data_IF_472508815442
#
_entry.id   IF_472508815442
#
_cell.length_a   1.000
_cell.length_b   1.000
_cell.length_c   1.000
_cell.angle_alpha   90.00
_cell.angle_beta   90.00
_cell.angle_gamma   90.00
#
_symmetry.space_group_name_H-M   'P 1'
#
loop_
_entity.id
_entity.type
_entity.pdbx_description
1 polymer ?
#
# COMPACT_ATOMS: atom_id res chain seq x y z
N UNK A 1 -20.59 -16.65 -10.84
CA UNK A 1 -19.94 -16.34 -9.62
C UNK A 1 -21.52 -15.47 -8.82
N UNK A 2 -21.76 -15.61 -7.19
CA UNK A 2 -22.88 -14.97 -7.14
C UNK A 2 -22.15 -13.52 -7.13
N UNK A 3 -23.28 -12.06 -7.25
CA UNK A 3 -22.52 -10.67 -7.12
C UNK A 3 -21.99 -11.15 -5.54
N UNK A 4 -21.17 -10.25 -4.54
CA UNK A 4 -20.89 -9.80 -3.60
C UNK A 4 -21.28 -8.40 -3.17
N UNK A 5 -22.21 -8.67 -2.06
CA UNK A 5 -22.61 -7.37 -1.91
C UNK A 5 -21.81 -6.28 -0.94
N UNK A 6 -21.30 -5.58 -1.48
CA UNK A 6 -20.07 -4.56 -1.01
C UNK A 6 -21.07 -3.09 -0.06
N UNK A 7 -19.86 -3.41 0.77
CA UNK A 7 -20.41 -1.94 1.93
C UNK A 7 -19.05 -1.04 1.92
N UNK A 8 -19.43 0.00 1.77
CA UNK A 8 -18.21 0.80 1.89
C UNK A 8 -18.40 2.05 3.39
N UNK A 9 -17.59 1.82 3.90
CA UNK A 9 -17.47 2.18 5.67
C UNK A 9 -16.18 3.86 5.55
N UNK A 10 -16.81 4.61 5.88
CA UNK A 10 -15.87 6.10 6.30
C UNK A 10 -16.07 6.60 4.66
N UNK A 11 -17.07 7.41 4.06
CA UNK A 11 -16.83 8.46 2.97
C UNK A 11 -15.89 9.72 2.86
N UNK A 12 -15.06 9.12 3.54
CA UNK A 12 -13.57 10.42 3.11
C UNK A 12 -12.95 10.21 1.80
N UNK A 13 -11.72 11.11 1.71
CA UNK A 13 -11.28 11.53 0.35
C UNK A 13 -10.47 9.80 -0.30
N UNK A 14 -10.20 8.82 0.62
CA UNK A 14 -9.70 7.74 0.18
C UNK A 14 -10.74 6.74 -0.51
N UNK A 15 -12.15 7.20 0.14
CA UNK A 15 -13.33 5.98 -0.41
C UNK A 15 -14.09 6.90 -1.94
N UNK A 16 -13.51 8.42 -2.09
CA UNK A 16 -13.86 8.74 -3.22
C UNK A 16 -12.98 8.61 -4.01
N UNK A 17 -11.75 8.12 -4.02
CA UNK A 17 -10.96 7.18 -4.33
C UNK A 17 -11.24 6.02 -5.32
N UNK A 18 -11.73 5.15 -4.23
CA UNK A 18 -12.13 3.71 -4.32
C UNK A 18 -13.39 3.91 -5.23
N UNK A 19 -13.88 4.71 -4.78
CA UNK A 19 -15.41 4.86 -5.57
C UNK A 19 -15.53 5.16 -6.99
N UNK A 20 -14.71 6.09 -7.70
CA UNK A 20 -14.43 6.40 -9.21
C UNK A 20 -13.32 5.08 -9.75
N UNK A 21 -13.54 4.22 -9.07
CA UNK A 21 -12.56 2.74 -9.66
C UNK A 21 -13.53 1.26 -9.35
N UNK A 22 -14.58 1.68 -8.57
CA UNK A 22 -15.46 0.32 -8.24
C UNK A 22 -15.80 0.22 -9.33
N UNK A 23 -16.42 1.12 -10.39
CA UNK A 23 -17.29 1.34 -11.40
C UNK A 23 -16.64 0.15 -12.56
N UNK A 24 -15.52 0.06 -12.34
CA UNK A 24 -14.80 -0.77 -13.40
C UNK A 24 -14.71 -2.44 -12.43
N UNK A 25 -15.57 -2.37 -11.85
CA UNK A 25 -14.80 -4.08 -11.04
C UNK A 25 -16.14 -4.68 -11.34
N UNK A 26 -16.20 -6.06 -11.34
CA UNK A 26 -17.40 -7.12 -12.09
C UNK A 26 -17.80 -7.74 -10.69
N UNK A 27 -18.55 -8.19 -10.43
CA UNK A 27 -19.03 -8.92 -9.15
C UNK A 27 -19.39 -8.44 -8.40
N UNK A 28 -19.51 -7.25 -8.29
CA UNK A 28 -19.82 -6.55 -6.93
C UNK A 28 -21.05 -5.88 -7.02
N UNK A 29 -21.97 -5.78 -6.16
CA UNK A 29 -22.90 -4.58 -5.88
C UNK A 29 -22.40 -3.63 -4.54
N UNK A 30 -22.51 -2.32 -4.41
CA UNK A 30 -22.65 -1.21 -3.64
C UNK A 30 -24.17 -1.55 -2.91
N UNK A 31 -23.98 -1.80 -1.92
CA UNK A 31 -25.31 -1.66 -1.17
C UNK A 31 -25.53 -0.95 -0.63
N UNK A 32 -24.66 -0.59 0.52
CA UNK A 32 -24.90 0.45 2.14
C UNK A 32 -23.42 1.10 1.88
N UNK A 33 -23.85 2.75 1.66
CA UNK A 33 -22.40 3.09 2.09
C UNK A 33 -22.55 4.07 3.83
N UNK A 34 -21.65 4.16 4.05
CA UNK A 34 -21.44 4.81 5.96
C UNK A 34 -20.46 6.10 5.55
N UNK A 35 -21.30 6.75 6.98
CA UNK A 35 -20.35 7.95 7.16
C UNK A 35 -21.30 8.73 8.01
N UNK A 36 -20.97 9.41 9.39
CA UNK A 36 -21.25 9.98 10.59
C UNK A 36 -21.71 11.22 9.83
N UNK A 37 -21.10 11.66 8.71
CA UNK A 37 -21.25 13.15 8.19
C UNK A 37 -21.91 12.27 6.88
N UNK A 38 -23.32 12.99 6.78
CA UNK A 38 -24.19 12.65 5.93
C UNK A 38 -24.13 13.22 4.31
N UNK A 39 -23.25 14.01 4.14
CA UNK A 39 -23.13 14.67 3.31
C UNK A 39 -21.62 13.62 2.34
N UNK A 40 -21.21 13.80 2.93
CA UNK A 40 -19.66 12.58 2.37
C UNK A 40 -20.53 11.33 1.93
N UNK A 41 -21.47 10.80 2.78
CA UNK A 41 -22.28 9.54 1.73
C UNK A 41 -22.87 10.08 0.84
N UNK A 42 -23.48 10.81 0.89
CA UNK A 42 -24.20 11.49 -0.86
C UNK A 42 -23.19 11.76 -1.76
N UNK A 43 -21.79 12.08 -1.49
CA UNK A 43 -20.94 12.25 -2.57
C UNK A 43 -20.60 10.78 -2.98
N UNK A 44 -19.98 9.89 -1.52
CA UNK A 44 -19.97 8.84 -2.48
C UNK A 44 -20.97 8.16 -3.23
N UNK A 45 -22.22 8.00 -2.87
CA UNK A 45 -23.46 7.64 -3.24
C UNK A 45 -23.58 8.12 -5.02
N UNK A 46 -23.52 9.58 -4.97
CA UNK A 46 -23.49 10.24 -6.15
C UNK A 46 -22.46 9.73 -7.04
N UNK A 47 -21.08 9.85 -6.72
CA UNK A 47 -19.86 9.13 -7.60
C UNK A 47 -20.70 7.96 -7.81
N UNK A 48 -20.57 6.87 -7.20
CA UNK A 48 -21.08 5.17 -7.90
C UNK A 48 -22.24 5.11 -8.88
N UNK A 49 -22.82 6.46 -9.10
CA UNK A 49 -24.49 6.45 -10.41
C UNK A 49 -25.68 5.39 -9.39
N UNK A 50 -25.59 4.75 -8.74
CA UNK A 50 -26.16 3.92 -7.93
C UNK A 50 -26.90 4.55 -6.68
N UNK A 51 -28.20 3.87 -5.79
CA UNK A 51 -28.88 4.63 -4.83
C UNK A 51 -27.91 3.62 -3.80
N UNK A 52 -27.51 3.16 -3.12
CA UNK A 52 -26.90 2.67 -1.61
C UNK A 52 -27.67 2.91 -0.64
N UNK A 53 -28.17 2.20 0.18
CA UNK A 53 -28.72 2.55 1.14
C UNK A 53 -27.60 3.29 2.22
N UNK A 54 -27.47 4.25 2.79
CA UNK A 54 -27.19 5.21 3.43
C UNK A 54 -27.44 5.25 5.01
N UNK A 55 -26.28 5.14 5.92
CA UNK A 55 -26.20 4.63 7.33
C UNK A 55 -25.11 5.32 7.75
N UNK A 56 -25.51 5.90 9.26
CA UNK A 56 -23.93 6.71 10.28
C UNK A 56 -23.43 6.01 10.60
N UNK A 57 -24.04 4.72 11.30
CA UNK A 57 -23.54 3.51 12.24
C UNK A 57 -22.82 2.34 11.05
N UNK A 58 -21.91 2.19 11.11
CA UNK A 58 -21.78 0.58 10.13
C UNK A 58 -22.30 -0.98 10.55
N UNK A 59 -22.56 -0.31 12.44
CA UNK A 59 -23.39 -1.94 12.87
C UNK A 59 -25.35 -2.12 11.89
N UNK A 60 -24.82 -0.95 11.24
CA UNK A 60 -26.74 -1.03 10.70
C UNK A 60 -26.50 -1.51 9.23
N UNK A 61 -25.35 -2.00 8.72
CA UNK A 61 -25.19 -2.74 7.19
C UNK A 61 -25.09 -4.06 7.61
N UNK A 62 -24.77 -4.56 8.42
CA UNK A 62 -24.22 -6.24 8.49
C UNK A 62 -25.08 -7.33 7.79
N UNK A 63 -26.63 -6.84 7.71
CA UNK A 63 -26.93 -7.93 7.02
C UNK A 63 -27.27 -7.57 5.54
N UNK A 64 -26.92 -6.36 5.18
CA UNK A 64 -27.04 -5.29 3.76
C UNK A 64 -25.80 -6.01 2.95
N UNK A 65 -24.53 -6.63 3.85
CA UNK A 65 -23.25 -7.18 3.04
C UNK A 65 -23.23 -8.37 3.25
N UNK A 66 -22.08 -8.52 2.70
CA UNK A 66 -21.19 -9.82 2.26
C UNK A 66 -19.91 -9.72 2.80
N UNK A 67 -19.31 -8.51 2.09
CA UNK A 67 -17.96 -7.78 2.54
C UNK A 67 -18.13 -6.33 2.99
N UNK A 68 -16.44 -5.77 3.48
CA UNK A 68 -16.90 -4.26 3.42
C UNK A 68 -15.17 -3.70 3.23
N UNK A 69 -15.49 -2.45 2.64
CA UNK A 69 -13.92 -1.60 2.43
C UNK A 69 -14.09 -0.81 3.35
N UNK A 70 -13.08 -0.61 4.24
CA UNK A 70 -12.93 0.23 5.67
C UNK A 70 -12.07 1.40 5.13
N UNK A 71 -12.66 2.49 5.06
CA UNK A 71 -11.56 3.79 4.83
C UNK A 71 -11.78 4.67 6.13
N UNK A 72 -11.75 4.53 7.28
CA UNK A 72 -11.75 5.26 8.27
C UNK A 72 -10.45 5.15 9.19
N UNK A 73 -10.73 6.63 9.99
CA UNK A 73 -9.44 7.11 10.32
C UNK A 73 -8.38 5.58 11.25
N UNK A 74 -7.36 5.83 10.95
CA UNK A 74 -6.72 4.62 11.53
C UNK A 74 -6.62 4.03 13.02
N UNK A 75 -7.44 4.46 14.05
CA UNK A 75 -7.92 4.46 15.43
C UNK A 75 -8.78 3.50 15.17
N UNK A 76 -9.83 3.51 14.10
CA UNK A 76 -10.81 3.01 14.08
C UNK A 76 -10.91 1.71 13.18
N UNK A 77 -9.60 1.52 12.58
CA UNK A 77 -9.82 0.48 11.61
C UNK A 77 -9.76 -1.33 12.29
N UNK A 78 -9.16 -0.96 13.40
CA UNK A 78 -9.40 -2.43 14.39
C UNK A 78 -10.62 -2.53 14.88
N UNK A 79 -11.52 -1.71 15.62
CA UNK A 79 -12.78 -2.01 15.90
C UNK A 79 -13.76 -2.12 15.11
N UNK A 80 -13.51 -1.65 13.73
CA UNK A 80 -14.82 -1.55 12.55
C UNK A 80 -14.23 -3.31 12.29
N UNK A 81 -12.92 -3.48 11.74
CA UNK A 81 -12.82 -4.83 11.33
C UNK A 81 -13.10 -5.76 11.76
N UNK A 82 -13.14 -6.11 13.01
CA UNK A 82 -13.22 -6.88 14.22
C UNK A 82 -14.74 -6.88 14.02
N UNK A 83 -15.38 -6.04 14.28
CA UNK A 83 -17.25 -6.35 14.55
C UNK A 83 -17.87 -6.87 13.03
N UNK A 84 -16.96 -6.48 11.96
CA UNK A 84 -17.73 -6.91 10.81
C UNK A 84 -16.87 -8.67 10.55
N UNK A 85 -15.55 -8.93 10.62
CA UNK A 85 -14.99 -10.68 10.74
C UNK A 85 -15.88 -10.93 12.10
N UNK A 86 -16.54 -10.97 13.11
CA UNK A 86 -16.96 -11.80 13.93
C UNK A 86 -18.61 -11.73 13.79
N UNK A 87 -18.95 -10.81 12.80
CA UNK A 87 -20.37 -11.27 11.78
C UNK A 87 -19.97 -11.86 10.27
N UNK A 88 -19.10 -12.80 10.38
CA UNK A 88 -18.94 -13.56 8.97
C UNK A 88 -18.83 -12.46 8.09
N UNK A 89 -18.45 -11.51 7.95
CA UNK A 89 -17.95 -10.17 7.25
C UNK A 89 -16.56 -10.69 5.97
N UNK A 90 -16.16 -10.74 5.03
CA UNK A 90 -15.10 -10.00 4.46
C UNK A 90 -14.47 -9.21 4.72
N UNK A 91 -13.51 -8.38 4.89
CA UNK A 91 -12.98 -7.08 5.11
C UNK A 91 -11.97 -6.95 4.17
N UNK A 92 -12.05 -5.81 3.40
CA UNK A 92 -10.65 -4.89 2.99
C UNK A 92 -10.67 -3.90 3.88
N UNK A 93 -9.18 -3.70 4.37
CA UNK A 93 -9.57 -2.75 5.40
C UNK A 93 -8.01 -1.59 4.69
N UNK A 94 -8.33 0.04 4.79
CA UNK A 94 -7.43 0.54 4.15
C UNK A 94 -6.65 0.28 4.85
N UNK A 95 -4.74 1.50 4.57
CA UNK A 95 -3.88 0.95 5.47
C UNK A 95 -3.62 2.21 6.09
N UNK A 96 -2.63 2.06 7.21
CA UNK A 96 -2.39 0.79 7.68
C UNK A 96 -3.61 -0.36 8.16
N UNK A 97 -3.12 -1.77 8.01
CA UNK A 97 -3.70 -2.44 8.97
C UNK A 97 -4.77 -1.99 9.92
N UNK A 98 -3.75 -2.21 10.98
CA UNK A 98 -4.24 -1.20 12.61
C UNK A 98 -3.43 -0.33 13.11
N UNK A 99 -3.14 0.34 14.59
CA UNK A 99 -2.26 0.81 14.69
C UNK A 99 -1.06 0.60 15.12
N UNK A 100 -1.26 -1.11 15.76
CA UNK A 100 -0.82 -1.84 17.14
C UNK A 100 -0.55 -3.03 16.45
N UNK A 101 0.03 -3.94 16.73
CA UNK A 101 0.73 -5.09 16.36
C UNK A 101 -0.63 -6.20 16.79
N UNK A 102 -0.83 -6.34 18.25
CA UNK A 102 -1.98 -6.63 19.25
C UNK A 102 -3.49 -6.72 18.20
N UNK A 103 -3.92 -5.29 17.69
CA UNK A 103 -4.82 -5.27 17.45
C UNK A 103 -4.59 -5.74 15.71
N UNK A 104 -3.48 -5.77 15.12
CA UNK A 104 -3.40 -6.87 13.69
C UNK A 104 -3.39 -8.71 13.98
N UNK A 105 -2.61 -8.86 15.26
CA UNK A 105 -3.04 -10.36 15.37
C UNK A 105 -4.36 -10.43 15.82
N UNK A 106 -5.60 -9.74 16.08
CA UNK A 106 -6.26 -10.33 16.86
C UNK A 106 -7.30 -10.14 16.24
N UNK A 107 -7.07 -8.94 14.92
CA UNK A 107 -7.92 -8.86 13.39
C UNK A 107 -8.16 -10.22 12.76
N UNK A 108 -6.71 -10.40 12.43
CA UNK A 108 -5.86 -11.60 11.76
C UNK A 108 -6.65 -12.56 12.16
N UNK A 109 -6.79 -13.16 13.73
CA UNK A 109 -7.15 -14.31 14.59
C UNK A 109 -8.04 -14.65 14.36
N UNK A 110 -9.37 -13.75 14.37
CA UNK A 110 -10.56 -13.29 14.36
C UNK A 110 -11.46 -13.44 12.52
N UNK A 111 -10.47 -12.93 12.00
CA UNK A 111 -10.63 -13.34 10.37
C UNK A 111 -10.57 -15.02 10.31
N UNK A 112 -9.97 -15.53 10.32
CA UNK A 112 -9.07 -17.02 10.04
C UNK A 112 -10.02 -17.76 11.48
N UNK A 113 -10.58 -17.30 12.46
CA UNK A 113 -11.52 -18.41 13.15
C UNK A 113 -12.95 -18.34 12.31
N UNK A 114 -13.44 -17.09 11.92
CA UNK A 114 -14.82 -16.85 11.20
C UNK A 114 -14.63 -17.35 9.86
N UNK A 115 -13.57 -17.82 9.25
CA UNK A 115 -13.34 -18.03 7.55
C UNK A 115 -13.74 -16.67 7.08
N UNK A 116 -13.19 -15.75 7.21
CA UNK A 116 -13.65 -14.33 6.21
C UNK A 116 -12.05 -13.82 6.00
N UNK A 117 -12.07 -13.48 4.47
CA UNK A 117 -11.06 -13.07 3.70
C UNK A 117 -10.73 -10.97 4.51
N UNK A 118 -9.34 -11.63 5.04
CA UNK A 118 -8.73 -9.79 5.52
C UNK A 118 -8.04 -10.21 4.44
N UNK A 119 -7.75 -8.33 3.60
CA UNK A 119 -7.20 -7.67 3.23
C UNK A 119 -6.76 -6.59 3.51
N UNK A 120 -5.36 -5.94 3.25
CA UNK A 120 -5.25 -4.72 3.46
C UNK A 120 -5.27 -4.04 2.15
N UNK A 121 -5.59 -2.94 2.32
CA UNK A 121 -5.41 -2.05 0.77
C UNK A 121 -4.53 -1.70 0.50
N UNK A 122 -3.74 -2.27 -0.01
CA UNK A 122 -1.79 -1.72 -0.26
C UNK A 122 -2.14 -1.55 -2.79
N UNK A 123 -2.43 -0.54 -2.74
CA UNK A 123 -2.41 -0.64 -4.18
C UNK A 123 -1.36 -0.44 -5.09
N UNK A 124 -0.31 -0.40 -4.66
CA UNK A 124 1.09 -0.45 -5.24
C UNK A 124 1.83 -1.59 -6.33
N UNK A 125 1.27 -3.23 -5.14
CA UNK A 125 1.44 -4.14 -5.95
C UNK A 125 0.47 -4.81 -7.30
N UNK A 126 -0.10 -3.89 -7.14
CA UNK A 126 -2.00 -4.14 -8.39
C UNK A 126 -1.87 -2.96 -9.57
N UNK A 127 -0.56 -2.16 -9.20
CA UNK A 127 -0.27 -1.36 -10.54
C UNK A 127 0.24 -2.42 -11.39
N UNK A 128 -0.49 -1.84 -13.20
CA UNK A 128 0.10 -2.64 -14.02
C UNK A 128 2.03 -2.45 -14.55
N UNK A 129 2.44 -1.40 -13.83
CA UNK A 129 3.81 -0.71 -13.75
C UNK A 129 4.47 -1.72 -13.07
N UNK A 130 4.05 -1.85 -11.76
CA UNK A 130 4.40 -2.54 -10.68
C UNK A 130 4.72 -4.04 -11.03
N UNK A 131 3.65 -4.81 -11.47
CA UNK A 131 3.33 -6.08 -12.03
C UNK A 131 4.23 -6.40 -13.17
N UNK A 132 4.43 -5.75 -14.09
CA UNK A 132 5.45 -5.64 -15.20
C UNK A 132 6.65 -5.34 -14.89
N UNK A 133 7.01 -4.64 -13.96
CA UNK A 133 8.52 -4.83 -13.07
C UNK A 133 8.92 -5.85 -12.32
N UNK A 134 8.37 -6.02 -11.95
CA UNK A 134 7.72 -7.69 -11.54
C UNK A 134 8.32 -8.57 -11.91
N UNK A 135 7.67 -8.82 -12.95
CA UNK A 135 7.20 -10.07 -14.06
C UNK A 135 8.94 -9.56 -15.08
N UNK A 136 9.56 -8.69 -15.44
CA UNK A 136 10.78 -8.31 -15.86
C UNK A 136 11.92 -9.02 -15.20
N UNK A 137 12.13 -8.38 -13.72
CA UNK A 137 12.97 -8.77 -12.36
C UNK A 137 12.81 -10.58 -12.45
N UNK A 138 11.34 -10.83 -12.50
CA UNK A 138 11.55 -12.35 -12.24
C UNK A 138 11.98 -13.29 -13.48
N UNK A 139 11.88 -12.80 -14.94
CA UNK A 139 12.42 -13.47 -15.92
C UNK A 139 13.51 -13.82 -15.83
N UNK A 140 14.62 -13.67 -14.56
CA UNK A 140 15.94 -13.82 -14.79
C UNK A 140 17.12 -13.35 -15.94
N UNK A 141 16.40 -12.38 -16.56
CA UNK A 141 17.03 -11.45 -17.80
C UNK A 141 18.27 -10.77 -17.33
N UNK A 142 17.74 -10.13 -16.11
CA UNK A 142 18.71 -8.68 -15.33
C UNK A 142 19.43 -9.19 -15.17
N UNK A 143 19.03 -10.60 -14.08
CA UNK A 143 20.22 -10.70 -13.05
C UNK A 143 19.82 -11.11 -12.18
N UNK A 144 20.84 -10.90 -10.71
CA UNK A 144 20.29 -11.19 -9.67
C UNK A 144 20.16 -9.22 -9.20
N UNK A 145 18.57 -8.98 -8.51
CA UNK A 145 18.82 -7.82 -8.13
C UNK A 145 19.62 -7.42 -6.56
N UNK A 146 20.57 -6.53 -7.02
CA UNK A 146 21.69 -5.52 -6.22
C UNK A 146 21.49 -4.64 -5.04
N UNK A 147 20.35 -3.61 -5.21
CA UNK A 147 19.54 -2.61 -4.72
C UNK A 147 18.85 -2.32 -5.41
N UNK A 148 17.50 -2.16 -4.32
CA UNK A 148 15.83 -1.76 -4.92
C UNK A 148 16.07 0.04 -4.07
N UNK A 149 15.86 1.28 -4.84
CA UNK A 149 15.60 2.41 -3.98
C UNK A 149 14.51 3.32 -4.73
N UNK A 150 13.35 3.06 -3.70
CA UNK A 150 11.99 3.51 -3.98
C UNK A 150 12.55 5.11 -3.56
N UNK A 151 11.82 5.57 -3.89
CA UNK A 151 11.41 7.43 -3.83
C UNK A 151 9.88 7.92 -3.81
N UNK A 152 9.51 8.34 -2.58
CA UNK A 152 8.20 8.95 -3.22
C UNK A 152 7.95 10.35 -2.16
N UNK A 153 8.06 11.55 -3.21
CA UNK A 153 8.46 12.79 -3.01
C UNK A 153 6.77 13.48 -3.45
N UNK A 154 6.51 14.25 -2.32
CA UNK A 154 5.18 14.87 -2.30
C UNK A 154 4.87 16.16 -1.68
N UNK A 155 4.32 17.04 -1.76
CA UNK A 155 3.87 17.82 -1.26
C UNK A 155 2.68 17.44 -0.31
N UNK A 156 2.41 17.33 1.25
CA UNK A 156 1.33 17.10 2.00
C UNK A 156 0.86 18.74 2.79
N UNK A 157 -0.75 19.33 2.47
CA UNK A 157 -1.03 20.06 3.13
C UNK A 157 -1.98 19.53 4.36
N UNK A 158 -1.57 20.01 5.22
CA UNK A 158 -2.77 19.74 6.37
C UNK A 158 -4.09 20.49 6.17
N UNK A 159 -5.36 19.69 6.06
CA UNK A 159 -6.81 19.86 6.17
C UNK A 159 -7.18 20.02 7.43
N UNK A 160 -8.26 20.76 8.22
CA UNK A 160 -8.73 20.72 9.04
C UNK A 160 -9.64 19.32 9.75
N UNK A 161 -10.11 18.32 8.71
CA UNK A 161 -10.74 17.45 8.75
C UNK A 161 -9.62 16.09 9.27
N UNK A 162 -8.21 16.58 8.85
CA UNK A 162 -7.42 15.39 9.06
C UNK A 162 -6.71 15.65 10.50
N UNK A 163 -7.06 15.08 11.34
CA UNK A 163 -6.22 14.36 12.67
C UNK A 163 -4.48 13.81 12.54
N UNK A 164 -3.79 14.45 11.48
CA UNK A 164 -2.77 14.04 10.80
C UNK A 164 -1.74 14.61 11.81
N UNK A 165 -2.01 15.42 12.77
CA UNK A 165 -0.99 15.92 13.87
C UNK A 165 -0.63 14.79 14.74
N UNK A 166 -2.33 13.93 15.08
CA UNK A 166 -2.36 13.71 16.22
C UNK A 166 -2.06 11.54 16.47
N UNK A 167 -0.65 11.60 16.69
CA UNK A 167 0.26 10.35 16.53
C UNK A 167 -0.39 8.93 17.12
N UNK A 168 -1.62 9.32 18.30
CA UNK A 168 -2.27 8.51 18.76
C UNK A 168 -3.25 8.12 17.80
N UNK A 169 -3.82 8.54 16.84
CA UNK A 169 -4.79 8.39 15.72
C UNK A 169 -4.05 7.74 14.57
N UNK A 170 -3.17 8.31 14.45
CA UNK A 170 -2.51 7.80 13.21
C UNK A 170 -1.47 7.06 12.93
N UNK A 171 -0.96 6.28 14.37
CA UNK A 171 -0.47 5.08 14.58
C UNK A 171 1.65 5.51 14.63
N UNK A 172 1.64 6.06 13.73
CA UNK A 172 2.82 6.99 13.58
C UNK A 172 3.34 8.34 12.71
N UNK A 173 4.34 8.15 11.80
CA UNK A 173 4.83 9.65 11.03
C UNK A 173 3.99 8.89 9.78
N UNK A 174 5.17 9.55 8.85
CA UNK A 174 5.22 9.59 7.35
C UNK A 174 5.60 7.79 6.64
N UNK A 175 6.65 7.22 7.70
CA UNK A 175 7.46 5.60 7.06
C UNK A 175 6.32 5.21 8.11
N UNK A 176 5.35 5.19 8.63
CA UNK A 176 4.23 4.32 9.08
C UNK A 176 2.69 4.33 8.54
N UNK A 177 2.70 5.44 8.16
CA UNK A 177 1.11 5.96 6.96
C UNK A 177 1.00 5.43 5.67
N UNK A 178 2.41 6.03 5.38
CA UNK A 178 2.64 5.54 3.88
C UNK A 178 3.48 4.79 3.62
N UNK A 179 4.73 5.10 3.98
CA UNK A 179 5.87 3.87 3.90
C UNK A 179 5.56 2.73 4.69
N UNK A 180 4.48 1.89 4.60
CA UNK A 180 4.15 0.55 4.86
C UNK A 180 3.99 -0.10 3.28
N UNK A 181 3.14 0.71 2.81
CA UNK A 181 3.04 0.38 1.16
C UNK A 181 4.42 -0.09 0.38
N UNK A 182 5.43 0.94 0.85
CA UNK A 182 6.72 0.38 0.04
C UNK A 182 7.92 -0.53 1.14
N UNK A 183 7.70 -0.66 2.11
CA UNK A 183 7.99 -1.66 3.22
C UNK A 183 7.49 -3.00 2.43
N UNK A 184 6.37 -3.03 2.43
CA UNK A 184 5.58 -3.84 1.63
C UNK A 184 6.19 -4.45 0.19
N UNK A 185 6.05 -3.51 -0.77
CA UNK A 185 7.10 -3.87 -2.13
C UNK A 185 8.40 -4.18 -1.62
N UNK A 186 9.22 -3.61 -1.31
CA UNK A 186 10.85 -4.05 -0.81
C UNK A 186 10.49 -5.50 -0.47
N UNK A 187 10.13 -6.14 0.76
CA UNK A 187 9.91 -7.45 0.91
C UNK A 187 9.63 -8.85 -0.55
N UNK A 188 8.32 -7.85 -0.75
CA UNK A 188 7.89 -8.49 -2.59
C UNK A 188 9.12 -8.71 -3.16
N UNK A 189 9.94 -7.91 -3.83
CA UNK A 189 11.24 -7.98 -4.36
C UNK A 189 12.50 -8.19 -4.18
N UNK A 190 12.79 -8.20 -3.03
CA UNK A 190 14.10 -8.43 -2.28
C UNK A 190 13.79 -9.62 -1.23
N UNK A 191 12.45 -10.44 -0.42
CA UNK A 191 12.71 -11.47 0.31
C UNK A 191 12.68 -10.48 1.86
N UNK A 192 13.20 -11.26 2.19
CA UNK A 192 13.86 -11.84 4.05
C UNK A 192 14.65 -10.41 4.25
N UNK A 193 14.03 -9.47 4.91
CA UNK A 193 15.34 -8.37 5.48
C UNK A 193 15.88 -8.94 6.63
N UNK A 194 16.99 -8.65 7.15
CA UNK A 194 17.52 -9.12 8.03
C UNK A 194 17.86 -7.57 9.18
N UNK A 195 18.26 -6.94 8.65
CA UNK A 195 18.91 -5.61 9.27
C UNK A 195 18.07 -4.35 8.63
N UNK A 196 18.07 -3.20 9.02
CA UNK A 196 17.50 -1.84 9.03
C UNK A 196 17.74 -0.64 9.99
N UNK A 197 18.03 0.41 9.37
CA UNK A 197 17.50 1.56 9.88
C UNK A 197 17.26 2.65 9.36
N UNK A 198 16.36 3.77 10.43
CA UNK A 198 15.33 4.51 9.53
C UNK A 198 15.95 5.46 10.31
N UNK A 199 15.55 7.18 9.52
CA UNK A 199 16.11 7.90 10.19
C UNK A 199 14.56 9.24 9.51
N UNK A 200 14.24 9.97 10.85
CA UNK A 200 13.33 10.84 11.01
C UNK A 200 12.90 12.27 10.68
N UNK A 201 12.51 12.96 10.26
CA UNK A 201 12.72 14.59 10.54
C UNK A 201 11.02 15.10 10.50
N UNK A 202 10.86 15.89 11.14
CA UNK A 202 9.40 17.28 11.12
C UNK A 202 9.95 18.58 10.53
N UNK A 203 10.82 18.63 10.34
CA UNK A 203 11.46 19.81 9.21
C UNK A 203 11.01 19.98 7.77
N UNK A 204 10.08 21.10 7.83
CA UNK A 204 9.07 21.03 6.90
C UNK A 204 7.72 20.78 7.27
N UNK A 205 7.58 19.96 7.79
CA UNK A 205 6.24 19.24 8.46
C UNK A 205 6.01 19.35 9.59
N UNK A 206 6.20 20.53 10.32
CA UNK A 206 5.86 20.82 12.11
C UNK A 206 4.24 20.50 12.66
N UNK A 207 3.51 20.44 11.88
CA UNK A 207 2.32 20.37 12.01
C UNK A 207 2.00 19.07 13.01
N UNK A 208 2.91 18.17 12.00
CA UNK A 208 2.85 16.44 12.55
C UNK A 208 3.56 16.63 13.79
N UNK A 209 3.38 15.29 14.36
CA UNK A 209 3.59 15.56 16.01
C UNK A 209 5.05 14.16 15.80
N UNK A 210 4.90 13.25 14.46
CA UNK A 210 6.11 12.09 14.15
C UNK A 210 6.35 13.32 12.61
N UNK A 211 7.79 12.22 12.49
CA UNK A 211 7.82 12.49 11.15
C UNK A 211 7.33 12.69 10.00
N UNK A 212 7.83 13.67 9.10
CA UNK A 212 7.14 13.63 7.89
C UNK A 212 7.79 13.69 6.85
N UNK A 213 9.08 13.81 7.00
CA UNK A 213 10.33 13.08 5.88
C UNK A 213 11.13 11.52 6.73
N UNK A 214 11.00 10.59 5.96
CA UNK A 214 11.69 10.01 6.52
C UNK A 214 13.19 9.06 5.31
N UNK A 215 13.87 8.15 5.86
CA UNK A 215 14.58 8.03 5.46
C UNK A 215 15.25 6.03 6.00
N UNK A 216 14.72 5.30 4.93
CA UNK A 216 15.02 3.60 5.47
C UNK A 216 15.82 3.20 5.14
N UNK A 217 16.69 2.09 5.22
CA UNK A 217 17.84 1.53 4.52
C UNK A 217 17.26 0.10 5.05
N UNK A 218 17.84 -0.98 4.62
CA UNK A 218 17.44 -1.81 4.80
C UNK A 218 18.74 -3.28 3.89
N UNK A 219 19.04 -4.35 4.88
CA UNK A 219 20.08 -5.64 4.21
C UNK A 219 18.67 -6.80 4.08
N UNK A 220 18.74 -7.53 3.19
CA UNK A 220 18.42 -8.26 2.82
C UNK A 220 18.86 -9.75 3.06
N UNK A 221 18.66 -11.39 3.07
CA UNK A 221 19.23 -12.41 3.17
C UNK A 221 20.07 -12.75 1.79
N UNK A 222 19.42 -12.31 0.86
CA UNK A 222 19.86 -12.44 -0.23
C UNK A 222 21.29 -11.72 -0.64
N UNK A 223 21.71 -10.68 -0.16
CA UNK A 223 22.78 -9.52 -0.35
C UNK A 223 22.28 -8.38 -0.99
N UNK A 224 20.88 -8.17 -1.07
CA UNK A 224 20.89 -7.40 -1.39
C UNK A 224 20.13 -6.02 -0.51
N UNK A 225 20.34 -4.70 -0.99
CA UNK A 225 20.11 -3.61 -0.55
C UNK A 225 19.26 -2.89 -0.31
N UNK A 226 17.90 -2.53 0.38
CA UNK A 226 16.80 -1.69 -0.05
C UNK A 226 16.65 -0.35 0.43
N UNK A 227 16.32 0.43 -0.24
CA UNK A 227 16.23 1.98 0.20
C UNK A 227 14.88 2.73 0.00
N UNK A 228 14.30 3.24 0.78
CA UNK A 228 13.01 4.12 1.16
C UNK A 228 13.06 5.56 1.52
N UNK A 229 13.32 6.69 0.46
CA UNK A 229 13.40 7.65 0.74
C UNK A 229 11.96 8.40 0.57
N UNK A 230 11.46 9.20 1.53
CA UNK A 230 10.17 9.89 1.63
C UNK A 230 10.11 11.01 1.98
N UNK A 231 8.96 12.07 1.56
CA UNK A 231 9.01 13.16 2.29
C UNK A 231 7.34 13.63 2.13
N UNK A 232 6.50 13.92 3.04
CA UNK A 232 5.30 15.12 2.88
C UNK A 232 5.69 16.26 2.84
N UNK A 233 7.05 16.56 3.00
CA UNK A 233 7.44 18.79 2.93
C UNK A 233 7.78 18.76 1.32
N UNK A 234 7.71 17.90 0.11
CA UNK A 234 8.65 18.10 -0.98
C UNK A 234 8.28 19.81 -1.45
N UNK A 235 8.88 20.39 -1.66
CA UNK A 235 8.56 21.53 -2.48
C UNK A 235 9.08 22.04 -3.67
N UNK A 236 9.70 20.68 -3.99
CA UNK A 236 10.20 20.53 -5.26
C UNK A 236 10.62 18.62 -5.70
N UNK A 237 10.26 18.20 -6.18
CA UNK A 237 10.88 17.02 -6.95
C UNK A 237 11.30 16.90 -8.39
N UNK A 238 12.49 15.95 -8.58
CA UNK A 238 12.48 15.40 -9.75
C UNK A 238 12.16 13.91 -10.09
N UNK A 239 12.41 13.48 -8.69
CA UNK A 239 12.28 12.12 -8.79
C UNK A 239 10.62 11.77 -8.55
N UNK A 240 9.79 12.23 -7.91
CA UNK A 240 8.42 12.27 -7.42
C UNK A 240 8.40 10.96 -6.84
N UNK A 241 7.46 9.73 -7.58
CA UNK A 241 7.44 8.70 -6.98
C UNK A 241 8.40 7.60 -8.61
N UNK A 242 9.45 7.17 -7.69
CA UNK A 242 10.75 6.39 -8.80
C UNK A 242 10.88 5.16 -7.95
N UNK A 243 10.96 4.24 -8.66
CA UNK A 243 10.78 2.72 -8.07
C UNK A 243 12.54 2.12 -8.83
N UNK A 244 13.39 2.23 -8.62
CA UNK A 244 14.72 1.81 -9.45
C UNK A 244 15.22 0.81 -8.65
N UNK A 245 15.31 -0.17 -9.76
CA UNK A 245 16.40 -1.60 -9.24
C UNK A 245 17.18 -1.99 -9.93
N UNK A 246 18.58 -1.47 -9.33
CA UNK A 246 19.93 -1.95 -9.90
C UNK A 246 19.95 -3.53 -9.60
N UNK A 247 20.34 -4.27 -10.89
CA UNK A 247 20.92 -6.14 -11.17
C UNK A 247 22.11 -5.56 -11.75
N UNK A 248 22.20 -7.07 -12.15
CA UNK A 248 23.67 -7.79 -12.66
C UNK A 248 24.22 -6.58 -14.18
N UNK A 249 22.76 -6.88 -15.04
CA UNK A 249 22.53 -6.49 -16.31
C UNK A 249 22.12 -4.97 -16.44
N UNK A 250 21.76 -4.62 -15.49
CA UNK A 250 21.26 -3.03 -15.37
C UNK A 250 20.48 -2.59 -14.57
N UNK A 251 20.05 -0.87 -14.90
CA UNK A 251 19.38 -0.78 -14.26
C UNK A 251 17.96 -0.43 -14.83
N UNK A 252 16.68 -0.95 -13.60
CA UNK A 252 15.79 -1.09 -14.62
C UNK A 252 14.70 0.35 -13.38
N UNK A 253 14.10 1.04 -13.94
CA UNK A 253 13.15 2.20 -13.72
C UNK A 253 12.07 2.37 -13.89
N UNK A 254 10.55 2.34 -12.90
CA UNK A 254 9.78 2.73 -13.16
C UNK A 254 9.68 4.10 -12.81
N UNK A 255 9.47 5.42 -13.48
CA UNK A 255 9.18 6.66 -12.81
C UNK A 255 7.66 6.96 -13.63
N UNK A 256 7.34 7.16 -12.07
CA UNK A 256 5.33 7.17 -12.48
C UNK A 256 5.08 8.75 -12.90
N UNK A 257 6.20 9.67 -13.14
CA UNK A 257 5.11 10.89 -13.62
C UNK A 257 5.62 10.84 -15.45
N UNK A 258 6.30 9.75 -15.91
CA UNK A 258 6.81 9.27 -17.26
C UNK A 258 5.73 8.37 -17.50
N UNK A 259 5.18 7.42 -16.63
CA UNK A 259 4.56 6.11 -16.47
C UNK A 259 5.44 5.52 -17.87
N UNK A 260 6.34 5.03 -17.26
CA UNK A 260 7.34 4.44 -17.87
C UNK A 260 8.33 3.58 -17.04
N UNK A 261 8.51 2.39 -17.90
CA UNK A 261 9.89 1.49 -17.25
C UNK A 261 10.84 1.65 -18.04
N UNK A 262 11.93 2.31 -17.41
CA UNK A 262 13.25 2.57 -18.67
C UNK A 262 14.21 1.24 -18.66
N UNK A 263 15.09 1.05 -18.72
CA UNK A 263 16.20 0.41 -18.95
C UNK A 263 17.30 1.03 -18.94
N UNK A 264 18.35 1.53 -18.29
CA UNK A 264 19.66 2.06 -18.52
C UNK A 264 20.59 0.94 -18.07
N UNK A 265 21.82 1.01 -19.27
CA UNK A 265 22.74 0.19 -19.34
C UNK A 265 24.04 1.28 -18.73
N UNK A 266 25.03 0.44 -18.77
CA UNK A 266 26.17 1.02 -18.35
C UNK A 266 27.58 0.68 -19.56
N UNK A 267 28.74 1.03 -19.54
CA UNK A 267 29.73 0.24 -20.27
C UNK A 267 29.90 -0.71 -19.56
N UNK A 268 30.15 -1.67 -20.91
CA UNK A 268 30.58 -3.09 -20.23
C UNK A 268 29.43 -3.84 -19.81
N UNK A 269 28.46 -3.66 -20.00
CA UNK A 269 27.27 -4.33 -19.37
C UNK A 269 26.48 -4.94 -20.52
N UNK A 270 25.99 -6.09 -20.16
CA UNK A 270 25.69 -7.00 -21.23
C UNK A 270 24.04 -7.15 -20.82
N UNK A 271 23.20 -6.98 -21.42
CA UNK A 271 21.60 -7.54 -20.96
C UNK A 271 21.35 -8.60 -22.15
N UNK A 272 21.12 -10.27 -21.87
CA UNK A 272 20.87 -10.89 -22.40
C UNK A 272 19.57 -10.22 -23.49
N UNK A 273 19.73 -10.95 -25.02
CA UNK A 273 18.80 -10.57 -26.02
C UNK A 273 18.35 -8.98 -25.95
N UNK A 274 19.06 -8.53 -25.22
CA UNK A 274 19.32 -6.57 -25.92
C UNK A 274 20.26 -6.34 -26.55
N UNK A 275 20.13 -6.53 -28.05
CA UNK A 275 21.49 -6.04 -28.68
C UNK A 275 21.72 -4.63 -28.50
N UNK A 276 22.88 -3.81 -28.39
CA UNK A 276 23.57 -2.54 -28.56
C UNK A 276 22.48 -1.32 -27.54
N UNK A 277 22.53 -2.02 -26.41
CA UNK A 277 21.73 -1.52 -24.99
C UNK A 277 22.58 -0.23 -24.56
N UNK A 278 23.75 0.20 -24.79
CA UNK A 278 24.24 1.15 -23.90
C UNK A 278 24.58 2.24 -24.02
N UNK A 279 24.19 3.09 -25.32
CA UNK A 279 24.59 4.43 -25.76
C UNK A 279 23.31 5.05 -25.38
N UNK A 280 21.76 4.70 -24.73
CA UNK A 280 20.70 5.34 -24.47
C UNK A 280 19.84 4.47 -23.63
N UNK A 281 18.91 5.05 -23.06
CA UNK A 281 17.71 4.82 -22.28
C UNK A 281 16.83 4.16 -23.21
N UNK A 282 16.43 2.78 -22.94
CA UNK A 282 15.23 1.78 -23.66
C UNK A 282 14.07 1.76 -22.56
N UNK A 283 12.98 2.28 -23.51
CA UNK A 283 11.50 2.22 -22.71
C UNK A 283 11.24 0.27 -22.92
N UNK A 284 11.02 -0.22 -21.70
CA UNK A 284 10.77 -1.57 -21.71
C UNK A 284 8.77 -1.56 -22.03
N UNK A 285 8.70 -0.54 -21.09
CA UNK A 285 7.31 -0.50 -21.06
C UNK A 285 6.38 0.92 -20.53
N UNK A 286 5.53 1.28 -21.64
CA UNK A 286 5.05 2.92 -21.79
C UNK A 286 3.13 2.18 -21.31
N UNK A 287 2.62 2.93 -20.06
CA UNK A 287 1.96 2.51 -19.57
C UNK A 287 0.51 4.08 -20.37
N UNK A 288 1.26 4.58 -21.41
CA UNK A 288 0.38 4.97 -22.54
C UNK A 288 -0.55 6.20 -21.59
N UNK A 289 0.20 7.09 -21.34
CA UNK A 289 -0.91 8.62 -20.57
C UNK A 289 -0.63 8.53 -18.95
N UNK A 290 -1.22 9.45 -18.10
CA UNK A 290 -0.83 9.57 -16.41
C UNK A 290 -0.94 8.24 -15.83
N UNK A 291 -0.19 8.32 -14.63
CA UNK A 291 -0.39 6.97 -14.16
C UNK A 291 -1.59 7.63 -13.35
N UNK A 292 -2.31 6.71 -13.03
CA UNK A 292 -3.64 6.71 -11.79
C UNK A 292 -3.50 5.68 -10.46
N UNK A 293 -4.16 5.61 -9.71
CA UNK A 293 -3.97 4.34 -8.41
C UNK A 293 -4.50 3.82 -8.71
N UNK A 294 -5.25 3.40 -9.88
CA UNK A 294 -5.44 1.50 -10.19
C UNK A 294 -6.05 0.81 -8.88
N UNK A 295 -6.94 1.32 -8.01
CA UNK A 295 -7.25 0.92 -7.10
C UNK A 295 -8.46 -0.50 -7.78
N UNK A 296 -8.83 -0.27 -8.55
CA UNK A 296 -10.05 -1.30 -9.24
C UNK A 296 -9.37 -2.62 -9.33
N UNK A 297 -7.81 -2.68 -9.55
CA UNK A 297 -6.97 -3.93 -9.66
C UNK A 297 -6.97 -4.94 -7.86
N UNK A 298 -7.01 -4.10 -7.40
CA UNK A 298 -6.74 -4.89 -5.43
C UNK A 298 -8.18 -4.61 -5.21
N UNK A 299 -9.51 -4.44 -5.37
CA UNK A 299 -10.76 -4.42 -5.35
C UNK A 299 -10.34 -5.48 -6.30
N UNK A 300 -10.58 -5.88 -7.13
CA UNK A 300 -11.05 -7.20 -8.31
C UNK A 300 -10.29 -8.30 -7.35
N UNK A 301 -8.63 -8.19 -6.94
CA UNK A 301 -8.04 -9.24 -6.29
C UNK A 301 -8.71 -9.59 -5.12
N UNK A 302 -9.30 -8.87 -4.13
CA UNK A 302 -10.02 -9.07 -3.16
C UNK A 302 -11.59 -10.21 -3.54
N UNK A 303 -12.42 -9.72 -4.24
CA UNK A 303 -13.21 -10.11 -4.98
C UNK A 303 -13.09 -11.57 -5.29
N UNK A 304 -11.90 -12.00 -6.03
CA UNK A 304 -11.58 -13.17 -6.47
C UNK A 304 -11.01 -13.82 -5.61
N UNK A 305 -10.27 -13.61 -4.59
CA UNK A 305 -9.90 -14.37 -3.42
C UNK A 305 -11.39 -14.45 -2.56
N UNK A 306 -12.34 -13.58 -2.28
CA UNK A 306 -13.72 -14.04 -1.96
C UNK A 306 -14.41 -15.33 -2.19
N UNK A 307 -14.13 -15.47 -3.61
CA UNK A 307 -15.07 -16.09 -4.87
C UNK A 307 -14.05 -17.50 -4.86
N UNK A 308 -13.01 -17.76 -5.02
CA UNK A 308 -11.72 -18.92 -4.74
C UNK A 308 -11.27 -19.74 -3.49
N UNK A 309 -11.50 -18.83 -2.54
CA UNK A 309 -11.20 -19.22 -0.76
C UNK A 309 -9.70 -18.86 -1.04
N UNK A 310 -9.02 -17.78 -1.56
CA UNK A 310 -7.63 -17.74 -2.01
C UNK A 310 -6.98 -16.86 -0.97
N UNK A 311 -5.83 -16.83 -0.26
CA UNK A 311 -5.24 -15.92 0.67
C UNK A 311 -5.16 -14.77 0.00
N UNK A 312 -5.17 -13.35 -0.69
CA UNK A 312 -4.61 -12.11 -0.52
C UNK A 312 -3.28 -11.91 -0.99
N UNK A 313 -3.00 -11.25 -1.96
CA UNK A 313 -1.38 -11.08 -2.00
C UNK A 313 -0.80 -9.74 -0.91
N UNK A 314 -2.05 -9.14 -0.32
CA UNK A 314 -1.72 -8.18 0.66
C UNK A 314 -2.71 -8.48 2.01
N UNK A 315 -2.51 -9.96 2.31
CA UNK A 315 -3.49 -10.20 3.12
C UNK A 315 -2.94 -10.03 4.77
N UNK A 316 -3.89 -10.15 5.70
CA UNK A 316 -3.82 -9.90 6.83
C UNK A 316 -1.77 -9.95 7.85
N UNK A 317 -1.78 -11.02 7.80
CA UNK A 317 -0.36 -11.15 7.63
C UNK A 317 0.55 -11.05 7.04
N UNK A 318 0.88 -10.80 5.73
CA UNK A 318 1.66 -9.86 4.78
C UNK A 318 1.73 -8.45 5.06
N UNK A 319 0.08 -7.76 5.39
CA UNK A 319 0.20 -6.46 5.99
C UNK A 319 1.18 -6.32 7.35
N UNK A 320 0.74 -7.30 8.12
CA UNK A 320 1.47 -6.99 9.30
C UNK A 320 2.93 -7.32 9.34
N UNK A 321 3.55 -7.89 8.37
CA UNK A 321 5.48 -8.14 8.29
C UNK A 321 5.54 -6.44 8.32
N UNK A 322 5.42 -6.16 7.61
CA UNK A 322 5.60 -4.72 6.82
C UNK A 322 5.64 -3.68 7.84
N UNK A 323 4.53 -3.96 8.69
CA UNK A 323 4.13 -3.13 9.82
C UNK A 323 5.46 -3.17 11.18
N UNK A 324 5.73 -4.42 11.68
CA UNK A 324 6.58 -4.83 12.30
C UNK A 324 7.90 -4.69 11.92
N UNK A 325 8.02 -4.31 10.97
CA UNK A 325 9.62 -4.29 10.30
C UNK A 325 9.86 -2.13 10.86
N UNK A 326 8.57 -1.35 10.73
CA UNK A 326 8.62 -0.40 10.73
C UNK A 326 8.55 -0.16 12.43
N UNK A 327 7.86 -1.04 13.08
CA UNK A 327 7.76 -1.10 14.45
C UNK A 327 8.94 -0.86 15.33
N UNK A 328 9.88 -2.09 14.35
CA UNK A 328 11.59 -2.35 14.95
C UNK A 328 12.43 -1.03 14.58
N UNK A 329 11.71 -0.41 14.02
CA UNK A 329 13.10 0.77 13.08
C UNK A 329 12.99 1.49 14.25
N UNK A 330 11.46 1.83 14.19
CA UNK A 330 11.14 3.32 15.21
C UNK A 330 11.92 2.94 16.95
N UNK A 331 12.03 1.54 16.60
CA UNK A 331 12.43 1.21 18.36
C UNK A 331 14.15 1.41 18.07
N UNK A 332 14.48 0.52 17.39
CA UNK A 332 16.12 0.97 16.74
C UNK A 332 16.40 2.05 16.72
N UNK A 333 15.59 3.62 16.14
CA UNK A 333 15.97 5.15 15.74
C UNK A 333 15.70 5.43 17.04
N UNK A 334 15.10 5.38 17.98
CA UNK A 334 14.82 5.86 19.40
C UNK A 334 15.72 5.21 20.21
N UNK A 335 16.54 4.28 20.30
CA UNK A 335 18.02 4.14 21.01
C UNK A 335 19.16 3.86 20.33
N UNK A 336 19.19 4.73 19.22
CA UNK A 336 20.14 4.67 18.66
C UNK A 336 21.01 3.51 17.93
N UNK A 337 20.34 2.54 18.14
CA UNK A 337 20.50 1.11 17.19
C UNK A 337 20.30 0.28 15.96
N UNK A 338 21.06 0.25 14.78
CA UNK A 338 19.97 -1.05 13.94
C UNK A 338 19.19 -1.74 14.39
N UNK A 339 18.12 -2.18 13.37
CA UNK A 339 16.80 -3.27 14.20
C UNK A 339 17.96 -4.49 13.42
N UNK A 340 17.31 -5.43 14.13
CA UNK A 340 17.19 -6.61 13.98
C UNK A 340 15.95 -7.14 13.08
N UNK A 341 16.29 -7.38 11.86
CA UNK A 341 14.84 -8.13 11.12
C UNK A 341 14.66 -9.30 11.01
N UNK A 342 15.21 -9.98 11.22
CA UNK A 342 15.46 -11.62 10.81
C UNK A 342 14.09 -11.79 11.39
N UNK A 343 13.66 -12.88 10.71
CA UNK A 343 12.11 -13.58 10.63
C UNK A 343 10.85 -12.65 10.35
N UNK A 344 11.38 -11.50 9.55
CA UNK A 344 9.74 -10.35 9.45
C UNK A 344 9.78 -10.36 7.86
N UNK A 345 10.18 -11.29 7.68
CA UNK A 345 10.33 -11.24 5.78
C UNK A 345 8.79 -11.97 5.73
N UNK A 346 8.45 -12.32 3.86
CA UNK A 346 6.91 -12.50 3.91
C UNK A 346 7.11 -13.89 3.56
#
# INVERSE_FOLDING_TARGET
MDTIRLGLVGCGQMMETHASAINRVSGIEITVVCDIIPERAESVAKALGNSPKMVADYKEMVDDVDAVLVALPHDLHYECGLYFARHKKHVMMEKPLCNTEEECLRLIEACEEEGVTLMCAYPVPFWRSIVELKRLVDSGTFGRIIQMSIWTEQLTHPTPEWHWGNTARLGGGQFFSHGCHYVDLLLRFLGEPIEGSHFGTRVGTEWLQREGTSVAIFKFKNGAVGYHGATWGARGTRLGYSFQIQTEHGLLEYNRSENKINLYGGAGVHVPGIEDSFSSVRVLWDGAGAATKETNFEISHFIDCIHNGSEPITGGRAALQSLRIIWKMYEAEKSGTTADLRGLGL
#
